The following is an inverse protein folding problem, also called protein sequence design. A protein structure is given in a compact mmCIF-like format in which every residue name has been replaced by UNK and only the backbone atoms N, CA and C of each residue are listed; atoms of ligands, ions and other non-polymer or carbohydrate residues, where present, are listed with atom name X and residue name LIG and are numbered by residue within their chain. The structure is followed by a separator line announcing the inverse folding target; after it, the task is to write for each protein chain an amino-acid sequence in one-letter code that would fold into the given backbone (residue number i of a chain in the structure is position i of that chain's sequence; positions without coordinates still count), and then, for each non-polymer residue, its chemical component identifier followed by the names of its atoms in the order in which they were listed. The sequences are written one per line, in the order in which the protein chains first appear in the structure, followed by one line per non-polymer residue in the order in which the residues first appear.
data_IF_498547673078
#
_entry.id   IF_498547673078
#
_cell.length_a   1.000
_cell.length_b   1.000
_cell.length_c   1.000
_cell.angle_alpha   90.00
_cell.angle_beta   90.00
_cell.angle_gamma   90.00
#
_symmetry.space_group_name_H-M   'P 1'
#
loop_
_entity.id
_entity.type
_entity.pdbx_description
1 polymer ?
#
# COMPACT_ATOMS: atom_id res chain seq x y z
N UNK A 1 -23.17 -20.53 8.82
CA UNK A 1 -22.16 -20.25 9.09
C UNK A 1 -22.98 -19.72 10.46
N UNK A 2 -22.39 -19.77 11.63
CA UNK A 2 -22.73 -19.21 12.87
C UNK A 2 -22.27 -17.99 13.11
N UNK A 3 -23.37 -17.22 13.88
CA UNK A 3 -22.65 -15.66 14.24
C UNK A 3 -21.93 -15.52 15.29
N UNK A 4 -21.11 -16.59 15.69
CA UNK A 4 -19.96 -16.82 16.13
C UNK A 4 -18.54 -17.08 15.32
N UNK A 5 -18.62 -17.76 13.92
CA UNK A 5 -17.93 -17.74 13.11
C UNK A 5 -17.93 -16.29 12.39
N UNK A 6 -18.63 -15.73 12.42
CA UNK A 6 -18.80 -14.16 11.72
C UNK A 6 -17.93 -13.09 12.20
N UNK A 7 -17.02 -13.31 13.44
CA UNK A 7 -16.75 -12.64 14.57
C UNK A 7 -15.00 -12.41 14.25
N UNK A 8 -14.52 -13.62 13.76
CA UNK A 8 -13.05 -14.22 13.68
C UNK A 8 -11.89 -13.62 12.29
N UNK A 9 -13.08 -13.10 11.52
CA UNK A 9 -12.54 -12.95 10.04
C UNK A 9 -12.07 -11.01 10.25
N UNK A 10 -10.83 -11.00 9.82
CA UNK A 10 -10.02 -9.83 9.64
C UNK A 10 -10.82 -8.69 8.56
N UNK A 11 -11.44 -7.70 9.08
CA UNK A 11 -11.53 -6.47 8.43
C UNK A 11 -11.07 -5.68 7.79
N UNK A 12 -11.32 -5.54 6.59
CA UNK A 12 -10.05 -4.69 6.04
C UNK A 12 -10.66 -3.55 5.22
N UNK A 13 -10.55 -2.02 5.32
CA UNK A 13 -11.21 -1.42 4.72
C UNK A 13 -10.12 -1.23 3.27
N UNK A 14 -10.04 -0.81 2.27
CA UNK A 14 -9.20 -0.72 1.29
C UNK A 14 -9.43 0.65 0.65
N UNK A 15 -8.96 1.84 0.90
CA UNK A 15 -9.61 3.29 -0.21
C UNK A 15 -9.05 3.12 -1.03
N UNK A 16 -9.34 2.95 -2.82
CA UNK A 16 -9.15 3.08 -4.27
C UNK A 16 -9.13 4.13 -4.51
N UNK A 17 -8.59 5.31 -5.20
CA UNK A 17 -9.01 6.65 -5.75
C UNK A 17 -9.56 6.73 -7.23
N UNK A 18 -8.68 5.72 -7.66
CA UNK A 18 -9.04 5.98 -9.15
C UNK A 18 -9.25 4.29 -9.88
N UNK A 19 -9.56 4.05 -10.82
CA UNK A 19 -10.12 2.78 -11.54
C UNK A 19 -8.92 1.95 -11.99
N UNK A 20 -7.78 2.90 -12.65
CA UNK A 20 -6.72 2.21 -13.41
C UNK A 20 -6.00 1.49 -11.82
N UNK A 21 -6.14 2.18 -10.43
CA UNK A 21 -5.77 1.51 -9.36
C UNK A 21 -6.03 0.97 -8.34
N UNK A 22 -6.27 -0.21 -9.14
CA UNK A 22 -6.32 -1.56 -8.06
C UNK A 22 -5.42 -1.88 -7.16
N UNK A 23 -6.20 -2.63 -5.72
CA UNK A 23 -5.42 -3.13 -4.46
C UNK A 23 -4.02 -4.14 -4.97
N UNK A 24 -4.71 -4.59 -6.47
CA UNK A 24 -3.28 -6.09 -6.37
C UNK A 24 -2.86 -7.21 -5.79
N UNK A 25 -1.47 -6.85 -5.33
CA UNK A 25 -1.47 -7.96 -4.66
C UNK A 25 -1.76 -8.03 -3.09
N UNK A 26 -2.13 -6.83 -2.85
CA UNK A 26 -3.28 -6.49 -1.17
C UNK A 26 -4.18 -7.36 -1.04
N UNK A 27 -4.91 -7.45 -2.40
CA UNK A 27 -6.37 -8.12 -2.16
C UNK A 27 -5.77 -9.79 -2.56
N UNK A 28 -5.24 -9.92 -3.05
CA UNK A 28 -4.73 -11.74 -3.34
C UNK A 28 -4.19 -12.05 -2.19
N UNK A 29 -2.94 -11.44 -1.45
CA UNK A 29 -2.75 -11.71 -0.06
C UNK A 29 -4.18 -11.54 0.77
N UNK A 30 -4.85 -11.03 1.20
CA UNK A 30 -5.57 -10.94 2.14
C UNK A 30 -6.76 -12.12 1.87
N UNK A 31 -6.73 -12.62 0.82
CA UNK A 31 -7.57 -13.34 0.31
C UNK A 31 -6.77 -14.77 1.12
N UNK A 32 -5.66 -14.48 1.13
CA UNK A 32 -5.19 -15.96 1.86
C UNK A 32 -5.21 -16.17 3.46
N UNK A 33 -5.52 -14.83 3.91
CA UNK A 33 -5.79 -14.55 4.95
C UNK A 33 -7.40 -14.98 5.48
N UNK A 34 -8.62 -15.18 4.65
CA UNK A 34 -9.78 -15.10 4.73
C UNK A 34 -10.43 -14.05 5.23
N UNK A 35 -9.86 -12.61 4.82
CA UNK A 35 -10.33 -11.41 5.60
C UNK A 35 -11.54 -11.41 4.87
N UNK A 36 -12.66 -10.28 5.36
CA UNK A 36 -13.50 -9.50 5.22
C UNK A 36 -13.21 -7.93 4.07
N UNK A 37 -13.28 -7.92 3.16
CA UNK A 37 -12.38 -6.78 2.47
C UNK A 37 -13.11 -5.86 1.98
N UNK A 38 -13.38 -4.50 2.20
CA UNK A 38 -14.42 -3.60 1.37
C UNK A 38 -13.43 -2.68 0.72
N UNK A 39 -13.55 -2.72 -0.30
CA UNK A 39 -13.25 -1.63 -1.65
C UNK A 39 -13.31 -0.66 -1.43
N UNK A 40 -13.53 0.80 -1.04
CA UNK A 40 -14.34 1.85 -1.14
C UNK A 40 -13.75 2.62 -1.62
N UNK A 41 -14.48 3.21 -3.28
CA UNK A 41 -13.89 4.02 -4.29
C UNK A 41 -14.17 5.11 -3.89
N UNK A 42 -13.03 5.72 -3.43
CA UNK A 42 -13.85 7.49 -1.91
C UNK A 42 -13.84 8.22 -3.35
N UNK A 43 -13.39 7.91 -4.55
CA UNK A 43 -13.74 9.46 -6.03
C UNK A 43 -15.56 9.56 -6.21
N UNK A 44 -15.54 8.46 -5.93
CA UNK A 44 -17.42 8.03 -6.61
C UNK A 44 -18.49 7.35 -5.81
N UNK A 45 -18.00 6.42 -4.42
CA UNK A 45 -18.42 6.76 -3.52
C UNK A 45 -18.87 7.39 -2.35
N UNK A 46 -20.44 7.58 -1.82
CA UNK A 46 -20.86 8.33 -1.43
C UNK A 46 -20.95 8.11 -0.17
N UNK A 47 -21.18 6.55 -0.09
CA UNK A 47 -20.86 5.80 1.50
C UNK A 47 -20.44 6.79 2.69
N UNK A 48 -21.09 6.79 4.11
CA UNK A 48 -20.58 6.96 4.93
C UNK A 48 -19.35 5.39 5.63
N UNK A 49 -18.16 5.80 5.81
CA UNK A 49 -17.38 4.95 6.26
C UNK A 49 -16.48 5.08 7.12
N UNK A 50 -16.73 4.25 8.96
CA UNK A 50 -16.09 4.64 9.65
C UNK A 50 -14.98 4.16 10.34
N UNK A 51 -13.41 4.28 10.05
CA UNK A 51 -12.63 3.41 10.05
C UNK A 51 -12.33 2.54 11.38
N UNK A 52 -13.21 3.18 12.23
CA UNK A 52 -13.43 2.07 13.32
C UNK A 52 -14.03 0.88 13.58
N UNK A 53 -14.93 0.66 12.04
CA UNK A 53 -15.73 -0.51 11.87
C UNK A 53 -14.93 -1.60 11.37
N UNK A 54 -13.50 -0.94 11.23
CA UNK A 54 -12.07 -2.00 10.57
C UNK A 54 -11.25 -2.48 11.48
N UNK A 55 -10.32 -3.68 11.26
CA UNK A 55 -9.43 -3.83 11.90
C UNK A 55 -8.28 -3.82 11.04
N UNK A 56 -7.89 -3.17 10.25
CA UNK A 56 -7.13 -2.42 9.31
C UNK A 56 -7.30 -1.42 8.30
N UNK A 57 -6.49 -0.59 7.99
CA UNK A 57 -7.29 0.40 6.93
C UNK A 57 -6.21 0.46 5.79
N UNK A 58 -6.44 0.41 4.32
CA UNK A 58 -5.37 0.38 3.34
C UNK A 58 -5.56 1.80 2.60
N UNK A 59 -4.51 2.70 2.71
CA UNK A 59 -4.51 3.57 1.35
C UNK A 59 -3.95 3.42 0.62
N UNK A 60 -4.58 3.33 -1.11
CA UNK A 60 -3.50 3.33 -2.47
C UNK A 60 -3.17 4.22 -2.66
N UNK A 61 -2.79 3.70 -4.14
CA UNK A 61 -1.99 4.98 -4.76
C UNK A 61 -2.61 5.80 -5.28
N UNK A 62 -2.47 6.99 -5.99
CA UNK A 62 -3.16 7.89 -6.73
C UNK A 62 -2.83 8.69 -7.82
N UNK A 63 -2.97 9.16 -9.00
CA UNK A 63 -2.22 10.16 -9.57
C UNK A 63 -2.45 11.63 -9.15
N UNK A 64 -3.40 11.72 -8.34
CA UNK A 64 -3.43 13.16 -7.51
C UNK A 64 -2.53 13.82 -6.27
N UNK A 65 -1.79 14.76 -6.33
CA UNK A 65 -1.27 15.26 -4.95
C UNK A 65 -1.90 14.91 -3.64
N UNK A 66 -1.27 14.61 -3.10
CA UNK A 66 -1.82 14.09 -1.94
C UNK A 66 -1.95 15.68 -0.33
N UNK A 67 -1.03 16.62 -1.19
CA UNK A 67 -1.55 17.81 -0.59
C UNK A 67 -2.53 18.63 -1.65
N UNK A 68 -3.35 18.16 -2.35
CA UNK A 68 -4.13 18.94 -2.83
C UNK A 68 -5.90 19.25 -2.37
N UNK A 69 -5.68 20.12 -1.01
CA UNK A 69 -7.26 20.42 -0.68
C UNK A 69 -8.22 20.31 -1.49
N UNK A 70 -7.76 20.74 -2.47
CA UNK A 70 -8.95 21.02 -3.37
C UNK A 70 -9.84 20.02 -4.03
N UNK A 71 -9.33 19.03 -3.74
CA UNK A 71 -10.00 17.58 -4.22
C UNK A 71 -10.80 17.34 -2.83
N UNK A 72 -12.01 17.32 -2.85
CA UNK A 72 -13.06 16.80 -1.43
C UNK A 72 -12.70 15.36 -0.85
N UNK A 73 -12.19 14.57 -1.69
CA UNK A 73 -11.51 13.24 -1.24
C UNK A 73 -10.04 13.40 -0.70
N UNK A 74 -9.50 14.26 -0.87
CA UNK A 74 -8.17 14.51 -0.28
C UNK A 74 -8.57 15.43 1.00
N UNK A 75 -9.59 15.98 1.13
CA UNK A 75 -9.79 16.63 2.85
C UNK A 75 -10.16 15.27 3.28
N UNK A 76 -11.33 14.65 2.44
CA UNK A 76 -12.29 13.45 3.18
C UNK A 76 -11.34 12.57 3.87
N UNK A 77 -10.17 11.94 3.06
CA UNK A 77 -9.50 10.76 3.65
C UNK A 77 -8.31 10.83 4.62
N UNK A 78 -7.71 12.41 4.24
CA UNK A 78 -7.25 12.64 5.65
C UNK A 78 -7.76 12.83 7.04
N UNK A 79 -8.93 13.23 7.02
CA UNK A 79 -9.52 13.12 7.94
C UNK A 79 -10.02 11.70 8.59
N UNK A 80 -9.75 10.76 7.99
CA UNK A 80 -10.53 9.23 8.04
C UNK A 80 -9.26 8.71 8.72
N UNK A 81 -8.10 8.95 7.80
CA UNK A 81 -6.73 8.59 8.60
C UNK A 81 -6.23 9.27 9.40
N UNK A 82 -6.74 10.59 9.91
CA UNK A 82 -6.49 11.05 11.61
C UNK A 82 -7.34 10.29 12.48
N UNK A 83 -8.64 9.69 12.35
CA UNK A 83 -9.59 9.12 12.76
C UNK A 83 -8.97 7.53 13.34
N UNK A 84 -8.14 7.05 11.91
CA UNK A 84 -7.78 5.72 12.14
C UNK A 84 -7.01 5.88 13.32
N UNK A 85 -5.43 6.70 13.21
CA UNK A 85 -4.81 6.85 13.78
C UNK A 85 -4.81 7.00 15.52
N UNK A 86 -5.97 8.03 15.50
CA UNK A 86 -6.79 8.28 17.10
C UNK A 86 -7.29 6.85 17.46
N UNK A 87 -7.60 6.27 16.78
CA UNK A 87 -8.29 5.28 16.95
C UNK A 87 -7.59 4.25 17.47
N UNK A 88 -6.23 4.07 16.97
CA UNK A 88 -5.32 2.93 16.93
C UNK A 88 -5.78 1.70 15.75
N UNK A 89 -6.51 1.98 14.92
CA UNK A 89 -6.41 1.27 13.96
C UNK A 89 -5.03 1.32 13.08
N UNK A 90 -5.08 0.28 12.80
CA UNK A 90 -3.71 0.25 11.75
C UNK A 90 -3.72 0.46 10.40
N UNK A 91 -2.91 1.43 9.82
CA UNK A 91 -2.86 1.77 8.34
C UNK A 91 -1.66 1.52 7.80
N UNK A 92 -2.00 1.04 6.70
CA UNK A 92 -1.01 0.63 5.56
C UNK A 92 -1.59 1.99 4.47
N UNK A 93 -0.43 2.92 3.87
CA UNK A 93 -0.31 4.05 3.57
C UNK A 93 0.46 3.55 1.87
N UNK A 94 0.14 3.56 0.86
CA UNK A 94 1.02 3.21 -0.76
C UNK A 94 0.81 4.18 -1.05
N UNK A 95 2.07 5.14 -1.90
CA UNK A 95 2.33 5.54 -2.33
C UNK A 95 1.71 6.99 -1.78
N UNK A 96 0.81 7.61 -2.36
CA UNK A 96 -0.39 8.91 -2.29
C UNK A 96 -0.70 8.54 -1.01
N UNK A 97 -1.02 7.63 -0.56
CA UNK A 97 -1.79 6.56 0.83
C UNK A 97 -0.90 7.17 1.94
N UNK A 98 0.52 6.52 1.31
CA UNK A 98 1.57 6.92 2.49
C UNK A 98 1.89 8.31 2.56
N UNK A 99 1.70 9.08 1.66
CA UNK A 99 2.04 10.95 1.74
C UNK A 99 0.77 11.16 2.73
N UNK A 100 -0.07 10.64 2.47
CA UNK A 100 -1.89 11.07 3.04
C UNK A 100 -1.57 10.85 4.67
N UNK A 101 -1.37 9.56 4.90
CA UNK A 101 -0.82 9.17 5.96
C UNK A 101 0.25 9.95 6.68
N UNK A 102 1.57 10.39 6.27
CA UNK A 102 2.08 11.25 6.82
C UNK A 102 1.57 12.42 6.82
N UNK A 103 0.97 13.40 6.28
CA UNK A 103 0.22 14.41 6.40
C UNK A 103 -1.19 14.35 7.73
N UNK A 104 -1.23 13.45 7.74
CA UNK A 104 -2.60 12.88 8.97
C UNK A 104 -1.40 12.81 10.10
N UNK A 105 -0.52 12.60 10.06
CA UNK A 105 0.67 12.66 11.08
C UNK A 105 1.38 14.10 11.41
N UNK A 106 1.05 15.15 10.66
CA UNK A 106 1.50 16.05 11.04
C UNK A 106 2.83 16.80 10.18
N UNK A 107 3.24 15.69 9.24
CA UNK A 107 4.28 16.25 7.78
C UNK A 107 3.88 16.70 6.79
N UNK A 108 4.60 17.20 6.05
CA UNK A 108 4.12 18.07 4.64
C UNK A 108 4.71 16.91 3.97
N UNK A 109 3.40 17.29 3.16
CA UNK A 109 3.75 16.52 1.02
C UNK A 109 3.90 17.92 0.56
N UNK A 110 5.17 17.45 -0.63
CA UNK A 110 5.19 18.36 -1.37
C UNK A 110 5.72 17.78 -2.89
N UNK A 111 6.41 18.91 -3.96
CA UNK A 111 6.19 18.34 -4.98
C UNK A 111 7.53 17.70 -5.11
N UNK A 112 8.13 17.14 -5.51
CA UNK A 112 10.08 16.63 -5.98
C UNK A 112 10.60 17.63 -6.99
N UNK A 113 11.67 17.69 -7.06
CA UNK A 113 12.51 18.16 -8.15
C UNK A 113 12.68 16.80 -9.36
N UNK A 114 12.52 15.48 -8.76
CA UNK A 114 13.47 14.37 -9.59
C UNK A 114 12.23 13.55 -9.25
N UNK A 115 11.69 12.96 -10.08
CA UNK A 115 10.76 11.55 -10.40
C UNK A 115 11.43 10.58 -9.97
N UNK A 116 10.68 9.17 -9.46
CA UNK A 116 11.20 8.03 -9.13
C UNK A 116 10.34 7.14 -10.40
N UNK A 117 10.83 6.88 -11.36
CA UNK A 117 9.84 5.99 -12.00
C UNK A 117 10.46 4.80 -12.37
N UNK A 118 9.74 3.47 -12.08
CA UNK A 118 10.57 1.68 -12.79
C UNK A 118 11.14 1.45 -11.27
N UNK A 119 12.09 0.11 -11.19
CA UNK A 119 11.71 -0.80 -10.43
C UNK A 119 13.61 -0.64 -10.37
N UNK A 120 13.36 0.22 -9.00
CA UNK A 120 14.55 0.76 -7.97
C UNK A 120 14.62 0.53 -6.93
N UNK A 121 16.62 0.06 -6.42
CA UNK A 121 16.50 -0.30 -5.40
C UNK A 121 16.37 0.50 -3.94
N UNK A 122 15.85 0.20 -2.99
CA UNK A 122 15.67 0.97 -1.58
C UNK A 122 16.71 0.43 -0.57
N UNK A 123 17.35 1.87 0.01
CA UNK A 123 18.33 1.39 1.63
C UNK A 123 17.33 1.20 2.34
N UNK A 124 17.58 -0.30 3.10
CA UNK A 124 16.63 -0.56 4.10
C UNK A 124 17.33 -0.55 5.55
N UNK A 125 16.70 0.26 6.49
CA UNK A 125 17.19 -0.17 7.66
C UNK A 125 17.04 -1.43 8.82
N UNK A 126 15.95 -1.72 8.29
CA UNK A 126 15.25 -3.18 8.50
C UNK A 126 14.31 -3.82 7.29
N UNK A 127 15.55 -4.57 7.05
CA UNK A 127 15.60 -5.74 5.87
C UNK A 127 14.45 -6.95 6.47
N UNK A 128 14.13 -7.58 7.45
CA UNK A 128 12.61 -7.84 7.77
C UNK A 128 11.36 -7.42 7.44
N UNK A 129 11.26 -6.29 7.66
CA UNK A 129 9.63 -5.59 7.76
C UNK A 129 9.98 -5.08 6.13
N UNK A 130 11.23 -4.29 5.64
CA UNK A 130 10.94 -3.60 4.20
C UNK A 130 11.93 -4.06 3.31
N UNK A 131 11.83 -5.81 2.66
CA UNK A 131 13.02 -5.89 1.93
C UNK A 131 14.14 -5.72 1.14
N UNK A 132 15.44 -5.76 1.12
CA UNK A 132 15.92 -5.00 -0.23
C UNK A 132 15.23 -5.51 -1.65
N UNK A 133 14.89 -4.30 -2.38
CA UNK A 133 14.58 -4.34 -3.63
C UNK A 133 15.28 -4.83 -4.59
N UNK A 134 14.53 -4.73 -5.89
CA UNK A 134 14.26 -3.18 -6.47
C UNK A 134 12.27 -3.13 -5.54
N UNK A 135 11.86 -1.93 -5.70
CA UNK A 135 10.47 -1.86 -5.81
C UNK A 135 10.00 -0.75 -6.85
N UNK A 136 8.80 -1.12 -7.11
CA UNK A 136 8.45 -0.55 -7.96
C UNK A 136 7.95 1.18 -7.51
N UNK A 137 8.50 1.97 -8.00
CA UNK A 137 8.02 3.45 -7.94
C UNK A 137 7.97 3.85 -8.86
N UNK A 138 6.40 4.94 -8.81
CA UNK A 138 5.59 5.87 -9.81
C UNK A 138 5.23 7.21 -8.88
N UNK A 139 6.39 8.08 -9.01
CA UNK A 139 5.92 8.88 -7.89
C UNK A 139 6.62 10.31 -8.63
N UNK A 140 6.77 11.32 -8.38
CA UNK A 140 6.54 12.79 -8.47
C UNK A 140 6.37 13.92 -7.22
N UNK A 141 5.78 12.95 -6.12
CA UNK A 141 5.68 13.64 -4.90
C UNK A 141 6.35 12.96 -3.95
N UNK A 142 6.31 13.55 -2.76
CA UNK A 142 7.60 13.07 -1.72
C UNK A 142 6.66 13.42 -0.07
N UNK A 143 7.04 13.10 0.81
CA UNK A 143 7.01 13.65 2.46
C UNK A 143 7.77 14.24 2.91
N UNK A 144 7.36 15.01 3.90
CA UNK A 144 8.90 14.87 5.15
C UNK A 144 8.04 14.14 6.38
N UNK A 145 9.06 13.56 7.16
CA UNK A 145 9.25 12.38 8.17
C UNK A 145 8.19 13.01 9.17
N UNK A 146 7.23 12.42 9.65
CA UNK A 146 6.11 12.44 10.48
C UNK A 146 6.78 12.77 11.61
N UNK A 147 6.47 13.79 12.95
CA UNK A 147 7.17 13.65 14.39
C UNK A 147 7.08 13.04 14.86
N UNK A 148 8.11 11.99 15.30
CA UNK A 148 8.32 10.50 15.92
C UNK A 148 7.65 9.18 15.11
N UNK A 149 7.93 9.48 13.61
CA UNK A 149 7.94 8.47 12.94
C UNK A 149 9.44 7.87 12.88
N UNK A 150 9.61 6.35 12.27
CA UNK A 150 10.93 5.86 12.28
C UNK A 150 11.33 5.66 10.62
N UNK A 151 12.13 5.89 10.12
CA UNK A 151 12.74 5.52 8.73
C UNK A 151 12.62 4.45 8.36
N UNK A 152 12.54 3.42 8.21
CA UNK A 152 13.17 2.08 7.45
C UNK A 152 13.24 2.04 6.27
N UNK A 153 13.20 2.49 5.63
CA UNK A 153 13.62 2.68 3.78
C UNK A 153 13.81 3.86 3.39
N UNK A 154 14.76 4.02 2.49
CA UNK A 154 14.99 5.15 1.28
C UNK A 154 15.32 5.23 0.43
N UNK A 155 15.65 6.67 -0.11
CA UNK A 155 16.50 6.45 -1.48
C UNK A 155 17.50 7.63 -1.59
N UNK A 156 18.01 8.32 -2.69
CA UNK A 156 18.43 9.26 -2.45
C UNK A 156 17.85 11.37 -2.51
N UNK A 157 16.23 10.48 -3.27
CA UNK A 157 15.17 11.76 -2.92
C UNK A 157 14.63 11.78 -1.82
N UNK A 158 14.34 10.60 -1.05
CA UNK A 158 13.66 10.84 0.38
C UNK A 158 13.69 9.46 0.85
N UNK A 159 12.46 9.57 1.98
CA UNK A 159 12.11 8.62 2.70
C UNK A 159 11.40 7.58 1.84
N UNK A 160 11.28 6.23 1.44
CA UNK A 160 10.43 5.55 0.92
C UNK A 160 9.37 4.67 2.12
N UNK A 161 10.12 4.60 3.22
CA UNK A 161 8.94 3.76 4.22
C UNK A 161 9.50 4.36 5.81
N UNK A 162 7.98 4.32 6.33
CA UNK A 162 8.04 4.98 7.64
C UNK A 162 7.10 4.46 8.32
N UNK A 163 7.34 4.20 10.00
CA UNK A 163 6.87 3.02 11.00
C UNK A 163 6.42 4.62 11.67
N UNK A 164 5.06 4.40 12.36
CA UNK A 164 4.51 5.55 13.67
C UNK A 164 3.11 4.72 13.89
N UNK A 165 3.40 4.36 14.95
CA UNK A 165 2.78 3.48 16.12
C UNK A 165 2.46 2.31 15.26
N UNK A 166 0.95 1.59 15.30
CA UNK A 166 0.99 0.81 14.36
C UNK A 166 0.89 1.08 12.88
N UNK A 167 1.48 1.47 12.24
CA UNK A 167 0.98 2.38 10.61
C UNK A 167 2.16 2.21 9.83
N UNK A 168 2.20 2.03 8.86
CA UNK A 168 3.42 1.61 7.75
C UNK A 168 2.95 2.58 6.35
N UNK A 169 3.73 3.53 6.25
CA UNK A 169 3.56 4.02 5.46
C UNK A 169 4.78 3.77 4.12
N UNK A 170 4.32 3.53 2.66
CA UNK A 170 5.41 3.38 1.75
C UNK A 170 5.44 4.70 0.99
N UNK A 171 6.41 4.82 0.14
CA UNK A 171 6.33 5.77 -1.27
C UNK A 171 6.53 5.02 -2.17
N UNK A 172 7.11 3.62 -2.43
CA UNK A 172 6.79 2.71 -3.48
C UNK A 172 5.18 1.44 -3.53
N UNK A 173 5.28 1.07 -4.37
CA UNK A 173 4.12 0.15 -5.29
C UNK A 173 4.03 -1.29 -4.90
N UNK A 174 4.44 -2.06 -3.75
CA UNK A 174 4.34 -3.48 -3.43
C UNK A 174 3.27 -3.92 -3.98
N UNK A 175 1.72 -3.36 -4.77
CA UNK A 175 0.65 -4.17 -5.01
C UNK A 175 0.96 -4.58 -6.29
N UNK A 176 1.79 -3.52 -6.96
CA UNK A 176 1.98 -3.95 -8.57
C UNK A 176 2.07 -5.17 -9.13
N UNK A 177 0.92 -5.83 -9.99
CA UNK A 177 1.32 -7.08 -10.78
C UNK A 177 1.39 -7.13 -12.15
N UNK A 178 1.79 -7.76 -12.65
CA UNK A 178 2.13 -7.58 -14.51
C UNK A 178 0.47 -6.71 -15.12
N UNK A 179 -0.67 -7.15 -14.90
CA UNK A 179 -1.75 -6.62 -15.15
C UNK A 179 -2.27 -4.84 -14.80
N UNK A 180 -1.85 -4.65 -13.42
CA UNK A 180 -1.60 -3.63 -13.28
C UNK A 180 -0.71 -2.98 -13.75
N UNK A 181 0.25 -3.24 -14.10
CA UNK A 181 1.27 -2.51 -15.11
C UNK A 181 0.97 -2.38 -16.53
N UNK A 182 0.68 -3.42 -16.82
CA UNK A 182 0.20 -3.31 -18.75
C UNK A 182 -1.18 -2.10 -18.80
N UNK A 183 -1.99 -2.35 -18.02
CA UNK A 183 -3.34 -0.88 -17.92
C UNK A 183 -1.94 0.89 -17.57
N UNK A 184 -1.48 0.44 -16.62
CA UNK A 184 -1.13 2.19 -16.32
C UNK A 184 -0.01 2.35 -17.22
N UNK A 185 1.05 1.44 -17.49
CA UNK A 185 2.16 1.87 -19.27
C UNK A 185 1.01 2.34 -20.53
N UNK A 186 -0.48 2.03 -20.23
CA UNK A 186 -1.38 2.26 -21.61
C UNK A 186 -2.00 3.13 -21.11
N UNK A 187 -2.75 3.60 -19.71
CA UNK A 187 -3.20 4.96 -19.61
C UNK A 187 -1.92 6.42 -19.29
N UNK A 188 -1.13 5.61 -18.61
CA UNK A 188 0.16 6.89 -18.21
C UNK A 188 0.99 7.15 -19.20
N UNK A 189 0.92 6.39 -20.01
CA UNK A 189 2.25 6.41 -21.19
C UNK A 189 2.81 7.44 -21.49
N UNK A 190 1.39 8.71 -21.61
CA UNK A 190 2.47 10.19 -22.07
C UNK A 190 3.42 10.71 -20.75
N UNK A 191 3.27 9.80 -18.94
CA UNK A 191 4.58 10.78 -18.26
C UNK A 191 5.36 9.79 -18.54
N UNK A 192 5.84 8.48 -18.96
CA UNK A 192 7.27 7.81 -19.73
C UNK A 192 7.86 8.62 -20.21
N UNK A 193 6.84 9.10 -21.32
CA UNK A 193 7.27 10.04 -22.81
C UNK A 193 8.43 10.87 -22.05
N UNK A 194 7.72 12.02 -21.33
CA UNK A 194 7.97 12.93 -20.57
C UNK A 194 9.09 12.84 -19.90
N UNK A 195 9.60 12.20 -18.84
CA UNK A 195 10.65 11.26 -18.20
C UNK A 195 11.67 10.59 -18.69
N UNK A 196 11.31 10.04 -19.82
CA UNK A 196 12.30 9.47 -20.32
C UNK A 196 12.41 8.54 -20.51
N UNK A 197 11.10 7.40 -20.07
CA UNK A 197 11.44 6.49 -19.52
C UNK A 197 10.90 5.24 -20.86
N UNK A 198 11.51 4.29 -20.77
CA UNK A 198 11.07 3.33 -22.29
C UNK A 198 9.69 2.11 -21.73
N UNK A 199 8.67 2.27 -21.96
CA UNK A 199 7.46 1.68 -21.76
C UNK A 199 7.40 -0.21 -21.76
N UNK A 200 7.89 -0.51 -23.30
CA UNK A 200 8.27 -1.38 -23.50
C UNK A 200 9.65 -2.20 -22.47
N UNK A 201 10.71 -1.32 -22.24
CA UNK A 201 11.71 -2.06 -21.08
C UNK A 201 11.38 -2.38 -19.80
N UNK A 202 10.41 -1.30 -19.28
CA UNK A 202 9.41 -1.22 -18.01
C UNK A 202 8.51 -2.79 -18.13
N UNK A 203 8.13 -2.60 -19.26
CA UNK A 203 7.06 -3.89 -19.02
C UNK A 203 7.96 -5.33 -19.15
N UNK A 204 8.49 -5.22 -19.86
CA UNK A 204 9.72 -6.60 -19.92
C UNK A 204 10.45 -6.91 -18.43
N UNK A 205 11.18 -5.88 -18.01
CA UNK A 205 11.66 -5.72 -16.12
C UNK A 205 10.18 -6.60 -15.20
N UNK A 206 9.11 -5.63 -15.91
CA UNK A 206 8.17 -6.41 -14.80
C UNK A 206 7.55 -7.59 -14.68
N UNK A 207 7.37 -8.12 -16.03
CA UNK A 207 7.32 -9.73 -16.58
C UNK A 207 8.30 -10.51 -15.37
N UNK A 208 9.75 -10.00 -15.63
CA UNK A 208 10.99 -10.73 -15.45
C UNK A 208 10.93 -10.86 -14.29
N UNK A 209 10.59 -10.03 -12.96
CA UNK A 209 10.80 -10.17 -11.51
C UNK A 209 9.61 -9.94 -11.17
N UNK A 210 8.50 -10.54 -11.88
CA UNK A 210 7.10 -10.65 -11.32
C UNK A 210 6.91 -11.46 -9.90
N UNK A 211 7.83 -12.77 -10.34
CA UNK A 211 7.19 -13.74 -9.00
C UNK A 211 8.28 -13.32 -7.78
N UNK A 212 9.55 -12.40 -7.92
CA UNK A 212 10.45 -12.07 -6.73
C UNK A 212 9.99 -10.50 -6.13
N UNK A 213 8.87 -9.64 -6.76
CA UNK A 213 8.21 -8.99 -6.67
C UNK A 213 7.26 -9.51 -5.69
N UNK A 214 6.41 -10.42 -6.09
CA UNK A 214 5.66 -10.81 -5.53
C UNK A 214 5.48 -11.62 -4.19
N UNK A 215 6.40 -12.36 -4.16
CA UNK A 215 7.46 -12.62 -3.06
C UNK A 215 8.23 -11.59 -2.04
N UNK A 216 8.83 -10.82 -2.50
CA UNK A 216 8.65 -9.47 -1.63
C UNK A 216 7.66 -8.88 -0.61
N UNK A 217 6.61 -8.39 -1.32
CA UNK A 217 5.29 -7.59 -1.49
C UNK A 217 4.75 -8.79 0.37
N UNK A 218 4.85 -10.24 -0.57
CA UNK A 218 3.75 -10.93 0.44
C UNK A 218 4.71 -11.29 1.96
N UNK A 219 6.17 -10.75 2.16
CA UNK A 219 7.10 -10.88 3.05
C UNK A 219 6.85 -9.51 3.84
N UNK A 220 6.95 -7.99 2.71
CA UNK A 220 6.76 -7.27 3.68
C UNK A 220 4.89 -6.85 4.43
N UNK A 221 4.06 -7.19 3.80
CA UNK A 221 2.64 -7.31 4.08
C UNK A 221 2.43 -8.10 4.91
N UNK A 222 3.12 -9.38 5.55
CA UNK A 222 3.11 -10.23 6.73
C UNK A 222 3.83 -9.44 7.61
N UNK A 223 5.02 -9.14 7.39
CA UNK A 223 5.74 -8.52 8.31
C UNK A 223 5.09 -6.84 9.39
N UNK A 224 3.93 -6.39 7.94
CA UNK A 224 3.60 -5.48 8.66
C UNK A 224 2.56 -5.87 9.53
N UNK A 225 1.56 -7.16 9.35
CA UNK A 225 0.70 -6.62 9.96
C UNK A 225 0.78 -7.49 11.31
N UNK A 226 2.04 -8.56 11.06
CA UNK A 226 2.50 -8.65 12.47
C UNK A 226 3.22 -8.12 13.63
N UNK A 227 4.06 -7.49 13.02
CA UNK A 227 4.70 -6.80 13.86
C UNK A 227 4.77 -5.09 13.96
N UNK A 228 4.31 -4.55 13.29
CA UNK A 228 3.80 -3.31 13.08
C UNK A 228 2.25 -3.16 13.59
N UNK A 229 1.42 -3.81 12.87
CA UNK A 229 -0.49 -4.08 13.17
C UNK A 229 -0.45 -4.81 14.48
N UNK A 230 0.33 -5.26 14.44
CA UNK A 230 -0.10 -6.68 15.71
C UNK A 230 -1.11 -7.46 15.54
N UNK A 231 -1.34 -7.47 14.40
CA UNK A 231 -2.84 -8.31 14.29
C UNK A 231 -2.19 -9.80 14.14
N UNK A 232 -2.49 -10.85 14.81
CA UNK A 232 -2.65 -12.08 14.84
C UNK A 232 -3.62 -12.46 13.87
N UNK A 233 -2.90 -13.06 12.57
CA UNK A 233 -3.72 -13.96 11.55
C UNK A 233 -4.32 -15.24 12.23
N UNK A 234 -5.70 -15.50 11.84
CA UNK A 234 -6.18 -16.81 12.55
C UNK A 234 -5.17 -17.89 10.76
N UNK A 235 -3.94 -18.62 11.78
CA UNK A 235 -3.83 -19.86 10.86
C UNK A 235 -4.46 -20.49 10.20
N UNK A 236 -4.49 -20.59 8.78
CA UNK A 236 -5.29 -21.20 7.66
C UNK A 236 -4.50 -22.64 8.22
N UNK A 237 -5.03 -23.59 8.88
CA UNK A 237 -4.00 -25.31 8.96
C UNK A 237 -4.51 -25.63 7.44
N UNK A 238 -3.72 -25.43 6.62
CA UNK A 238 -3.68 -26.18 5.61
C UNK A 238 -3.48 -27.67 6.06
N UNK A 239 -4.65 -28.21 5.89
CA UNK A 239 -4.85 -29.93 5.82
C UNK A 239 -4.02 -30.09 5.21
N UNK A 240 -2.94 -30.73 5.52
CA UNK A 240 -1.88 -32.02 4.77
C UNK A 240 -2.29 -32.81 4.48
N UNK A 241 -2.96 -33.75 3.51
CA UNK A 241 -3.30 -34.13 2.83
C UNK A 241 -3.08 -35.99 3.01
N UNK A 242 -3.62 -36.55 3.82
CA UNK A 242 -3.39 -37.19 4.59
C UNK A 242 -3.90 -38.71 3.47
N UNK A 243 -3.41 -39.25 2.70
CA UNK A 243 -3.41 -40.01 1.95
C UNK A 243 -2.21 -41.19 2.17
N UNK A 244 -2.05 -41.56 3.40
CA UNK A 244 -1.23 -43.05 3.11
C UNK A 244 -2.03 -44.25 3.60
N UNK A 245 -2.34 -44.44 2.64
CA UNK A 245 -2.61 -46.10 2.00
C UNK A 245 -2.76 -46.94 3.36
N UNK A 246 -3.30 -47.79 2.87
CA UNK A 246 -4.14 -49.49 3.17
C UNK A 246 -3.91 -49.85 1.96
#
# INVERSE_FOLDING_TARGET
MSAAEERDRLKVLILQHEEPTPPGHVTAWLAEHDADVDVFRIDVDERDVDPRDYDLFVSLGSEFAAFDDTKPFVVRETSMLQTAVAEDVPVLGLCFGGQLLARALGAEGFRHEVAEIGWLPVRTSDAELVPEGPWFQWHFDSFTVPPGATVVADTDVGPQAFVAGRSLGLQFHPEVTTEIMDDWVRVYRHELDGDGVDPDELLEETHRIADDSRARAWQLFERFLHEVAGIEAPHVETEADGTAGG
#
